data_IF_696952251303
#
_entry.id   IF_696952251303
#
_cell.length_a   1.000
_cell.length_b   1.000
_cell.length_c   1.000
_cell.angle_alpha   90.00
_cell.angle_beta   90.00
_cell.angle_gamma   90.00
#
_symmetry.space_group_name_H-M   'P 1'
#
loop_
_entity.id
_entity.type
_entity.pdbx_description
1 polymer ?
#
# COMPACT_ATOMS: atom_id res chain seq x y z
N UNK A 1 48.34 20.36 -121.90
CA UNK A 1 46.90 20.61 -121.72
C UNK A 1 46.62 22.17 -121.76
N UNK A 2 47.34 22.71 -123.15
CA UNK A 2 47.73 24.58 -123.01
C UNK A 2 46.32 25.34 -122.94
N UNK A 3 46.42 26.49 -122.55
CA UNK A 3 45.79 27.72 -122.69
C UNK A 3 44.18 27.92 -123.56
N UNK A 4 44.57 27.28 -125.01
CA UNK A 4 44.02 27.50 -126.15
C UNK A 4 42.96 26.54 -125.65
N UNK A 5 42.56 25.37 -124.80
CA UNK A 5 41.29 24.55 -124.80
C UNK A 5 41.00 25.03 -123.55
N UNK A 6 41.29 26.00 -122.87
CA UNK A 6 40.58 26.90 -121.71
C UNK A 6 39.87 28.33 -122.35
N UNK A 7 40.81 28.62 -123.25
CA UNK A 7 40.45 29.73 -124.24
C UNK A 7 39.05 29.30 -125.20
N UNK A 8 39.09 28.20 -125.48
CA UNK A 8 37.93 27.56 -126.46
C UNK A 8 36.60 26.91 -125.65
N UNK A 9 36.74 26.84 -124.65
CA UNK A 9 35.50 26.23 -123.71
C UNK A 9 35.33 27.59 -122.28
N UNK A 10 35.88 28.21 -122.84
CA UNK A 10 36.32 29.52 -121.40
C UNK A 10 34.60 30.37 -121.08
N UNK A 11 33.74 30.02 -122.18
CA UNK A 11 32.56 30.70 -121.79
C UNK A 11 31.27 29.50 -121.11
N UNK A 12 31.33 27.91 -121.67
CA UNK A 12 30.93 27.02 -120.88
C UNK A 12 31.55 26.95 -119.77
N UNK A 13 32.48 26.91 -119.42
CA UNK A 13 33.57 27.13 -117.96
C UNK A 13 32.72 28.16 -117.00
N UNK A 14 32.80 29.70 -117.48
CA UNK A 14 31.96 30.62 -116.80
C UNK A 14 30.64 30.08 -116.94
N UNK A 15 29.94 29.76 -117.64
CA UNK A 15 28.38 29.37 -117.51
C UNK A 15 28.19 28.05 -116.20
N UNK A 16 29.07 27.43 -116.67
CA UNK A 16 29.24 25.94 -115.46
C UNK A 16 29.68 26.54 -113.96
N UNK A 17 30.63 27.67 -114.25
CA UNK A 17 30.67 28.40 -112.70
C UNK A 17 29.54 28.86 -112.15
N UNK A 18 28.95 30.20 -113.00
CA UNK A 18 27.99 30.51 -112.40
C UNK A 18 26.80 30.04 -111.87
N UNK A 19 25.99 28.92 -112.67
CA UNK A 19 25.61 27.97 -112.60
C UNK A 19 25.57 27.25 -111.36
N UNK A 20 26.41 26.71 -110.90
CA UNK A 20 27.25 26.23 -109.82
C UNK A 20 27.28 27.19 -108.54
N UNK A 21 27.59 28.63 -108.75
CA UNK A 21 27.39 29.48 -107.90
C UNK A 21 26.39 30.10 -107.69
N UNK A 22 25.11 30.38 -108.24
CA UNK A 22 23.21 30.46 -108.40
C UNK A 22 22.80 29.14 -107.49
N UNK A 23 23.22 27.81 -107.76
CA UNK A 23 21.92 26.91 -107.10
C UNK A 23 23.00 26.81 -105.59
N UNK A 24 24.42 26.85 -105.24
CA UNK A 24 24.79 26.84 -103.96
C UNK A 24 24.48 28.40 -102.82
N UNK A 25 23.92 29.50 -103.92
CA UNK A 25 23.43 30.67 -103.09
C UNK A 25 22.34 30.17 -102.99
N UNK A 26 21.85 29.52 -103.89
CA UNK A 26 19.83 29.05 -103.57
C UNK A 26 19.87 27.92 -102.58
N UNK A 27 20.51 27.18 -102.08
CA UNK A 27 20.85 26.08 -101.55
C UNK A 27 21.05 26.68 -99.88
N UNK A 28 22.06 27.80 -99.56
CA UNK A 28 22.59 28.31 -98.21
C UNK A 28 21.92 27.97 -96.94
N UNK A 29 20.72 28.73 -97.39
CA UNK A 29 19.57 29.18 -96.29
C UNK A 29 19.37 27.89 -95.71
N UNK A 30 18.62 26.72 -96.60
CA UNK A 30 18.48 26.04 -96.41
C UNK A 30 19.56 24.87 -95.91
N UNK A 31 20.56 25.00 -96.19
CA UNK A 31 21.89 23.96 -95.63
C UNK A 31 22.49 24.74 -94.21
N UNK A 32 21.84 26.29 -93.93
CA UNK A 32 22.57 26.92 -92.65
C UNK A 32 21.27 26.30 -91.83
N UNK A 33 20.40 26.32 -92.17
CA UNK A 33 19.32 26.32 -91.13
C UNK A 33 19.08 24.54 -90.88
N UNK A 34 19.27 23.62 -91.87
CA UNK A 34 19.69 22.41 -91.10
C UNK A 34 21.13 22.04 -90.39
N UNK A 35 22.07 22.90 -90.75
CA UNK A 35 23.32 22.75 -89.65
C UNK A 35 22.67 23.27 -88.34
N UNK A 36 22.28 24.15 -88.11
CA UNK A 36 22.00 24.77 -87.09
C UNK A 36 20.89 23.91 -86.21
N UNK A 37 19.93 22.98 -87.10
CA UNK A 37 19.38 22.16 -86.52
C UNK A 37 19.79 21.62 -85.63
N UNK A 38 20.80 20.66 -86.36
CA UNK A 38 21.98 19.61 -86.19
C UNK A 38 22.58 19.68 -84.83
N UNK A 39 23.33 20.96 -84.89
CA UNK A 39 24.19 21.82 -83.86
C UNK A 39 23.51 22.01 -82.77
N UNK A 40 22.29 22.75 -82.94
CA UNK A 40 20.98 22.61 -81.38
C UNK A 40 20.77 21.34 -80.68
N UNK A 41 20.20 20.39 -81.75
CA UNK A 41 20.42 19.16 -81.23
C UNK A 41 21.81 18.27 -80.76
N UNK A 42 22.86 18.27 -81.18
CA UNK A 42 23.47 18.00 -80.43
C UNK A 42 24.27 18.53 -79.22
N UNK A 43 23.86 20.06 -79.03
CA UNK A 43 24.37 20.55 -77.91
C UNK A 43 23.07 20.51 -76.99
N UNK A 44 22.23 20.14 -77.19
CA UNK A 44 20.90 19.88 -76.35
C UNK A 44 21.11 18.24 -75.84
N UNK A 45 21.63 17.13 -76.75
CA UNK A 45 21.77 15.73 -76.11
C UNK A 45 23.15 16.11 -75.26
N UNK A 46 24.30 16.34 -75.46
CA UNK A 46 25.12 16.72 -74.73
C UNK A 46 24.82 17.13 -73.30
N UNK A 47 24.27 18.32 -73.02
CA UNK A 47 24.08 18.88 -71.89
C UNK A 47 22.91 17.81 -71.07
N UNK A 48 21.93 17.36 -71.80
CA UNK A 48 20.78 16.50 -70.97
C UNK A 48 21.77 15.20 -70.75
N UNK A 49 22.83 14.72 -71.35
CA UNK A 49 23.63 13.54 -71.10
C UNK A 49 24.66 13.69 -69.87
N UNK A 50 25.12 14.97 -69.55
CA UNK A 50 25.82 15.55 -68.68
C UNK A 50 25.10 15.60 -67.45
N UNK A 51 23.80 16.49 -67.70
CA UNK A 51 22.70 16.45 -66.81
C UNK A 51 22.31 15.00 -66.01
N UNK A 52 22.43 13.81 -66.69
CA UNK A 52 21.89 12.65 -66.53
C UNK A 52 23.23 11.54 -65.71
N UNK A 53 24.28 11.79 -65.90
CA UNK A 53 25.30 11.78 -65.30
C UNK A 53 25.49 12.34 -63.56
N UNK A 54 25.20 14.02 -63.72
CA UNK A 54 25.53 14.65 -62.67
C UNK A 54 24.20 13.96 -61.29
N UNK A 55 22.98 13.87 -62.41
CA UNK A 55 22.18 13.09 -61.25
C UNK A 55 22.00 11.97 -60.50
N UNK A 56 22.66 11.18 -61.49
CA UNK A 56 23.06 9.91 -61.08
C UNK A 56 23.87 9.96 -59.79
N UNK A 57 24.96 10.59 -59.51
CA UNK A 57 26.51 10.65 -59.04
C UNK A 57 25.48 11.46 -57.80
N UNK A 58 24.65 12.88 -57.48
CA UNK A 58 23.72 12.71 -56.68
C UNK A 58 23.21 11.91 -56.16
N UNK A 59 22.18 11.22 -56.87
CA UNK A 59 21.70 10.35 -56.12
C UNK A 59 22.51 8.80 -55.31
N UNK A 60 23.33 8.51 -56.00
CA UNK A 60 24.35 7.20 -55.46
C UNK A 60 25.01 8.59 -53.69
N UNK A 61 25.36 9.35 -53.93
CA UNK A 61 25.97 10.32 -52.77
C UNK A 61 24.75 10.32 -51.81
N UNK A 62 23.56 11.01 -51.96
CA UNK A 62 22.50 11.13 -51.23
C UNK A 62 21.67 9.92 -50.45
N UNK A 63 21.99 8.61 -50.97
CA UNK A 63 21.48 6.71 -51.34
C UNK A 63 22.36 6.47 -50.07
N UNK A 64 23.98 6.54 -50.20
CA UNK A 64 24.93 6.43 -49.11
C UNK A 64 24.45 6.82 -47.74
N UNK A 65 24.81 8.47 -47.73
CA UNK A 65 24.33 9.53 -46.72
C UNK A 65 23.09 9.20 -46.04
N UNK A 66 22.33 9.19 -46.84
CA UNK A 66 20.92 8.13 -45.88
C UNK A 66 21.31 7.10 -44.94
N UNK A 67 21.74 6.25 -46.06
CA UNK A 67 22.01 4.87 -44.90
C UNK A 67 23.06 4.71 -44.14
N UNK A 68 24.33 5.85 -44.04
CA UNK A 68 25.23 6.18 -43.38
C UNK A 68 24.38 6.57 -41.88
N UNK A 69 23.25 7.63 -41.85
CA UNK A 69 22.59 8.41 -41.05
C UNK A 69 21.52 7.62 -40.53
N UNK A 70 21.32 6.33 -41.06
CA UNK A 70 19.80 5.28 -40.75
C UNK A 70 20.88 4.08 -39.80
N UNK A 71 22.27 3.68 -40.04
CA UNK A 71 23.34 3.21 -39.42
C UNK A 71 23.87 3.72 -37.88
N UNK A 72 24.23 4.95 -37.82
CA UNK A 72 24.41 5.63 -36.52
C UNK A 72 23.01 5.82 -36.20
N UNK A 73 22.05 6.13 -36.01
CA UNK A 73 20.69 6.08 -35.30
C UNK A 73 20.74 4.81 -34.77
N UNK A 74 20.92 3.75 -35.50
CA UNK A 74 20.64 2.55 -35.21
C UNK A 74 21.01 2.16 -33.80
N UNK A 75 22.68 2.24 -34.44
CA UNK A 75 23.57 2.19 -33.50
C UNK A 75 23.92 2.86 -31.95
N UNK A 76 23.21 3.53 -31.89
CA UNK A 76 22.71 4.78 -30.70
C UNK A 76 21.60 4.00 -30.22
N UNK A 77 20.64 3.74 -30.93
CA UNK A 77 19.26 3.08 -30.00
C UNK A 77 19.92 1.76 -29.61
N UNK A 78 20.55 0.65 -30.30
CA UNK A 78 21.07 -0.54 -29.78
C UNK A 78 21.69 -0.08 -28.69
N UNK A 79 22.75 0.82 -28.46
CA UNK A 79 23.34 1.02 -27.23
C UNK A 79 22.93 1.62 -25.71
N UNK A 80 22.05 2.56 -26.33
CA UNK A 80 20.90 3.20 -25.42
C UNK A 80 19.81 2.05 -24.67
N UNK A 81 19.74 1.15 -25.57
CA UNK A 81 18.75 0.42 -24.91
C UNK A 81 19.00 -1.00 -24.48
N UNK A 82 20.75 -1.61 -24.64
CA UNK A 82 21.71 -2.28 -23.87
C UNK A 82 22.17 -1.48 -22.49
N UNK A 83 22.60 0.05 -22.14
CA UNK A 83 23.09 0.29 -21.30
C UNK A 83 21.79 0.21 -20.39
N UNK A 84 20.78 0.55 -20.89
CA UNK A 84 19.06 0.70 -19.90
C UNK A 84 19.20 -1.16 -19.55
N UNK A 85 19.34 -1.75 -20.03
CA UNK A 85 18.94 -3.19 -20.10
C UNK A 85 20.17 -3.88 -18.45
N UNK A 86 21.36 -3.18 -18.87
CA UNK A 86 22.62 -3.65 -17.97
C UNK A 86 22.47 -2.59 -16.80
N UNK A 87 21.76 -1.57 -16.55
CA UNK A 87 20.85 -0.78 -15.60
C UNK A 87 20.36 -1.43 -14.72
N UNK A 88 19.33 -1.93 -15.23
CA UNK A 88 17.81 -2.07 -14.88
C UNK A 88 18.21 -4.01 -14.07
N UNK A 89 19.19 -4.73 -15.06
CA UNK A 89 19.53 -5.91 -14.13
C UNK A 89 20.61 -5.41 -13.03
N UNK A 90 21.09 -4.49 -12.64
CA UNK A 90 21.71 -4.35 -11.25
C UNK A 90 21.07 -3.45 -10.83
N UNK A 91 20.10 -2.49 -10.78
CA UNK A 91 19.12 -2.08 -9.98
C UNK A 91 18.13 -3.44 -9.05
N UNK A 92 17.81 -4.30 -10.11
CA UNK A 92 17.03 -5.40 -9.40
C UNK A 92 17.90 -6.23 -8.32
N UNK A 93 19.30 -6.51 -8.80
CA UNK A 93 19.87 -6.99 -7.77
C UNK A 93 20.10 -5.98 -6.53
N UNK A 94 20.54 -4.62 -6.98
CA UNK A 94 21.18 -3.80 -5.64
C UNK A 94 19.73 -3.67 -4.48
N UNK A 95 18.65 -3.56 -5.72
CA UNK A 95 17.22 -3.25 -4.99
C UNK A 95 17.18 -4.60 -3.40
N UNK A 96 17.38 -5.97 -3.72
CA UNK A 96 17.19 -7.17 -3.44
C UNK A 96 18.20 -7.04 -2.13
N UNK A 97 19.37 -6.84 -2.37
CA UNK A 97 20.72 -6.45 -1.80
C UNK A 97 20.07 -5.35 -0.44
N UNK A 98 20.02 -4.25 -0.59
CA UNK A 98 19.06 -2.80 0.20
C UNK A 98 18.00 -3.45 0.80
N UNK A 99 17.28 -4.17 0.27
CA UNK A 99 16.01 -4.66 0.99
C UNK A 99 15.89 -6.01 2.47
N UNK A 100 17.30 -6.32 1.80
CA UNK A 100 17.46 -7.61 2.97
C UNK A 100 18.39 -6.89 4.32
N UNK A 101 19.26 -5.90 3.94
CA UNK A 101 20.19 -4.92 4.24
C UNK A 101 19.24 -4.00 6.00
N UNK A 102 18.27 -3.43 4.96
CA UNK A 102 17.31 -2.71 5.39
C UNK A 102 16.41 -3.56 6.65
N UNK A 103 15.57 -5.06 6.08
CA UNK A 103 15.18 -5.88 7.52
C UNK A 103 16.12 -6.61 8.03
N UNK A 104 17.33 -6.75 8.04
CA UNK A 104 18.73 -6.66 9.17
C UNK A 104 18.80 -5.63 9.91
N UNK A 105 19.00 -4.53 9.26
CA UNK A 105 19.07 -3.47 10.56
C UNK A 105 17.97 -3.39 11.07
N UNK A 106 16.67 -3.28 10.84
CA UNK A 106 15.68 -2.85 11.42
C UNK A 106 15.79 -4.16 12.69
N UNK A 107 15.70 -5.67 12.64
CA UNK A 107 15.53 -6.44 13.95
C UNK A 107 16.81 -6.14 14.54
N UNK A 108 17.70 -5.80 14.09
CA UNK A 108 19.07 -5.26 15.28
C UNK A 108 18.98 -4.19 15.34
N UNK A 109 18.34 -3.05 14.97
CA UNK A 109 18.30 -1.85 15.85
C UNK A 109 17.53 -1.28 16.11
N UNK A 110 16.40 -1.42 15.97
CA UNK A 110 15.04 -0.74 15.86
C UNK A 110 14.01 -1.58 16.71
N UNK A 111 14.28 -3.03 16.30
CA UNK A 111 13.01 -3.79 16.94
C UNK A 111 13.84 -5.34 17.01
N UNK A 112 13.43 -5.05 19.07
CA UNK A 112 14.46 -6.27 19.21
C UNK A 112 13.54 -6.51 20.13
N UNK A 113 12.61 -8.30 19.06
CA UNK A 113 11.65 -9.19 18.55
C UNK A 113 11.96 -9.42 20.45
N UNK A 114 13.02 -10.33 20.80
CA UNK A 114 13.04 -11.03 22.11
C UNK A 114 12.44 -10.08 23.63
N UNK A 115 12.86 -9.19 23.55
CA UNK A 115 12.77 -8.10 24.54
C UNK A 115 11.80 -7.66 24.49
N UNK A 116 10.73 -7.26 23.33
CA UNK A 116 9.31 -7.35 23.34
C UNK A 116 8.67 -8.45 23.93
N UNK A 117 9.19 -9.55 23.41
CA UNK A 117 7.89 -10.77 23.76
C UNK A 117 8.46 -10.66 24.99
N UNK A 118 9.73 -11.21 25.43
CA UNK A 118 9.88 -11.10 26.74
C UNK A 118 9.23 -10.20 28.12
N UNK A 119 9.13 -8.75 27.57
CA UNK A 119 8.28 -7.53 28.13
C UNK A 119 6.70 -8.18 28.23
N UNK A 120 6.23 -8.14 27.09
CA UNK A 120 4.51 -8.57 26.97
C UNK A 120 4.07 -9.90 27.88
N UNK A 121 4.96 -10.62 28.15
CA UNK A 121 4.89 -11.98 28.68
C UNK A 121 5.02 -12.07 30.20
N UNK A 122 5.61 -10.51 30.58
CA UNK A 122 5.81 -10.37 32.37
C UNK A 122 4.48 -8.88 32.05
N UNK A 123 4.33 -8.59 31.51
CA UNK A 123 3.49 -7.69 31.20
C UNK A 123 1.68 -8.97 31.49
N UNK A 124 1.51 -9.83 31.10
CA UNK A 124 0.39 -10.95 30.46
C UNK A 124 0.35 -10.93 32.27
N UNK A 125 1.53 -11.73 32.95
CA UNK A 125 1.65 -12.35 34.16
C UNK A 125 0.99 -11.28 35.04
N UNK A 126 1.51 -10.22 34.90
CA UNK A 126 1.10 -9.26 35.98
C UNK A 126 -0.26 -8.78 36.09
N UNK A 127 -0.98 -8.90 34.54
CA UNK A 127 -2.49 -8.47 34.68
C UNK A 127 -3.08 -9.64 35.49
N UNK A 128 -2.46 -10.83 34.94
CA UNK A 128 -3.11 -12.01 35.77
C UNK A 128 -3.21 -11.71 37.08
N UNK A 129 -2.00 -11.48 37.63
CA UNK A 129 -2.02 -11.45 38.75
C UNK A 129 -2.75 -10.22 39.74
N UNK A 130 -2.95 -9.13 38.88
CA UNK A 130 -3.90 -8.09 39.29
C UNK A 130 -5.10 -8.76 39.18
N UNK A 131 -5.79 -9.12 38.10
CA UNK A 131 -7.33 -10.00 37.97
C UNK A 131 -7.31 -11.04 39.15
N UNK A 132 -6.66 -11.74 39.27
CA UNK A 132 -6.97 -12.52 40.42
C UNK A 132 -7.17 -11.73 41.65
N UNK A 133 -6.31 -10.84 42.21
CA UNK A 133 -6.19 -9.98 43.49
C UNK A 133 -7.46 -8.87 43.44
N UNK A 134 -8.03 -8.67 42.46
CA UNK A 134 -9.24 -7.87 42.43
C UNK A 134 -10.46 -9.01 42.06
N UNK A 135 -10.51 -10.36 42.30
CA UNK A 135 -11.33 -11.02 42.35
C UNK A 135 -11.77 -11.76 43.81
N UNK A 136 -10.39 -11.61 44.14
CA UNK A 136 -10.14 -12.27 45.44
C UNK A 136 -10.68 -11.03 46.43
N UNK A 137 -10.40 -9.90 45.94
CA UNK A 137 -10.59 -8.51 46.93
C UNK A 137 -12.51 -8.26 46.38
N UNK A 138 -12.94 -8.41 45.61
CA UNK A 138 -14.60 -8.72 45.45
C UNK A 138 -15.17 -9.50 46.34
N UNK A 139 -14.60 -10.86 46.28
CA UNK A 139 -15.23 -11.77 47.14
C UNK A 139 -15.18 -11.65 48.58
N UNK A 140 -14.00 -10.80 49.30
CA UNK A 140 -13.56 -10.27 50.48
C UNK A 140 -14.86 -9.29 50.79
N UNK A 141 -14.80 -8.82 49.98
CA UNK A 141 -15.69 -7.53 50.76
C UNK A 141 -17.05 -7.82 50.57
N UNK A 142 -17.63 -8.79 49.78
CA UNK A 142 -19.07 -9.18 49.50
C UNK A 142 -19.78 -9.72 50.35
N UNK A 143 -18.10 -11.19 51.37
CA UNK A 143 -18.21 -11.80 52.30
C UNK A 143 -18.30 -10.54 53.79
N UNK A 144 -17.79 -9.55 53.40
CA UNK A 144 -17.55 -8.47 54.86
C UNK A 144 -19.13 -7.97 54.55
N UNK A 145 -19.20 -7.66 53.32
CA UNK A 145 -20.90 -7.02 53.59
C UNK A 145 -22.21 -8.14 53.96
N UNK A 146 -22.37 -9.29 53.90
CA UNK A 146 -23.19 -10.15 54.04
C UNK A 146 -22.97 -10.47 55.65
N UNK A 147 -21.66 -10.30 55.86
CA UNK A 147 -21.32 -10.44 57.42
C UNK A 147 -21.55 -9.03 58.48
N UNK A 148 -21.72 -8.07 57.52
CA UNK A 148 -22.26 -6.77 58.12
C UNK A 148 -23.74 -6.84 58.50
N UNK A 149 -24.10 -7.38 57.01
CA UNK A 149 -25.55 -7.42 57.15
C UNK A 149 -26.33 -8.38 57.78
N UNK A 150 -25.88 -9.79 57.74
CA UNK A 150 -26.57 -10.43 58.93
C UNK A 150 -26.44 -10.37 60.93
N UNK A 151 -25.00 -9.17 60.56
CA UNK A 151 -24.51 -8.90 62.02
C UNK A 151 -25.97 -7.70 62.66
N UNK A 152 -26.07 -6.84 61.10
CA UNK A 152 -26.93 -5.65 61.25
C UNK A 152 -28.56 -6.19 62.05
N UNK A 153 -28.92 -7.26 60.96
CA UNK A 153 -30.05 -8.22 61.18
C UNK A 153 -30.28 -8.83 62.63
N UNK A 154 -29.24 -9.28 62.71
CA UNK A 154 -29.18 -10.18 64.13
C UNK A 154 -29.46 -9.40 65.58
N UNK A 155 -28.94 -8.11 65.01
CA UNK A 155 -28.82 -6.68 66.58
C UNK A 155 -30.63 -6.15 66.22
N UNK A 156 -30.76 -6.28 65.04
CA UNK A 156 -32.34 -5.83 65.09
C UNK A 156 -33.46 -6.48 65.70
N UNK A 157 -33.40 -7.64 65.38
CA UNK A 157 -33.65 -8.77 65.97
C UNK A 157 -33.57 -8.69 67.41
N UNK A 158 -32.53 -8.73 67.68
CA UNK A 158 -31.96 -9.24 69.13
C UNK A 158 -32.78 -7.84 70.07
N UNK A 159 -32.77 -6.69 69.72
CA UNK A 159 -33.16 -5.40 70.22
C UNK A 159 -34.70 -5.86 70.55
N UNK A 160 -35.04 -6.20 69.28
CA UNK A 160 -36.64 -6.62 69.39
C UNK A 160 -37.19 -7.84 70.38
N UNK A 161 -36.65 -8.79 70.00
CA UNK A 161 -36.81 -9.94 70.97
C UNK A 161 -36.18 -9.50 72.34
N UNK A 162 -35.42 -9.30 73.14
CA UNK A 162 -35.32 -8.21 74.46
C UNK A 162 -36.63 -8.16 75.25
N UNK A 163 -37.66 -7.20 74.19
CA UNK A 163 -38.73 -6.23 74.99
C UNK A 163 -39.40 -7.61 74.79
N UNK A 164 -39.94 -8.43 74.13
CA UNK A 164 -41.33 -9.44 73.81
C UNK A 164 -40.77 -10.56 75.18
N UNK A 165 -40.15 -10.92 75.98
CA UNK A 165 -40.41 -11.31 77.15
C UNK A 165 -41.53 -12.01 78.15
N UNK A 166 -42.21 -10.69 78.04
CA UNK A 166 -43.79 -10.91 78.57
C UNK A 166 -44.91 -12.03 77.68
N UNK A 167 -44.49 -12.25 76.08
CA UNK A 167 -45.11 -12.92 75.14
C UNK A 167 -44.74 -14.42 75.62
N UNK A 168 -43.97 -14.70 75.93
CA UNK A 168 -43.36 -15.87 76.59
C UNK A 168 -44.77 -17.25 77.48
N UNK A 169 -44.63 -18.23 77.13
CA UNK A 169 -45.45 -19.45 77.14
C UNK A 169 -44.91 -18.92 79.29
N UNK A 170 -45.89 -19.14 80.18
CA UNK A 170 -45.71 -19.35 81.65
C UNK A 170 -46.27 -20.56 82.14
N UNK A 171 -45.80 -21.15 83.06
CA UNK A 171 -46.45 -22.75 83.54
C UNK A 171 -47.66 -23.23 83.93
N UNK A 172 -48.91 -22.27 83.42
CA UNK A 172 -50.47 -22.05 83.44
C UNK A 172 -50.62 -21.73 82.08
N UNK A 173 -50.25 -20.37 81.22
CA UNK A 173 -50.59 -20.60 80.41
C UNK A 173 -49.66 -20.34 78.99
N UNK A 174 -50.27 -20.81 77.66
CA UNK A 174 -48.93 -20.88 77.04
C UNK A 174 -48.67 -19.71 76.12
N UNK A 175 -47.92 -19.19 75.63
CA UNK A 175 -47.64 -17.89 75.05
C UNK A 175 -48.04 -17.85 73.93
N UNK A 176 -47.63 -16.44 72.59
CA UNK A 176 -47.95 -16.26 71.32
C UNK A 176 -47.14 -16.95 70.21
N UNK A 177 -45.92 -17.32 70.95
CA UNK A 177 -45.07 -17.95 70.04
C UNK A 177 -45.08 -19.51 70.59
N UNK A 178 -46.24 -20.43 71.42
CA UNK A 178 -46.47 -21.67 71.46
C UNK A 178 -47.38 -22.18 70.99
N UNK A 179 -47.79 -22.35 69.58
CA UNK A 179 -48.82 -22.73 69.18
C UNK A 179 -49.39 -24.14 69.69
N UNK A 180 -50.93 -24.42 69.36
CA UNK A 180 -51.13 -26.10 70.32
C UNK A 180 -50.59 -27.05 69.21
N UNK A 181 -50.51 -26.71 67.57
CA UNK A 181 -49.47 -27.84 66.79
C UNK A 181 -48.17 -26.95 67.05
N UNK A 182 -47.31 -28.49 66.97
CA UNK A 182 -45.49 -27.69 67.30
C UNK A 182 -44.95 -27.50 66.03
N UNK A 183 -45.60 -28.03 64.93
CA UNK A 183 -45.18 -27.72 63.50
C UNK A 183 -45.50 -25.74 62.84
N UNK A 184 -46.14 -25.45 63.44
CA UNK A 184 -46.89 -24.37 63.27
C UNK A 184 -46.05 -23.07 63.97
N UNK A 185 -44.95 -23.67 64.85
CA UNK A 185 -44.05 -22.68 65.80
C UNK A 185 -43.63 -21.57 64.81
N UNK A 186 -43.22 -20.33 65.04
CA UNK A 186 -42.68 -19.48 64.27
C UNK A 186 -40.82 -20.06 64.63
N UNK A 187 -40.48 -19.73 63.22
CA UNK A 187 -38.82 -20.35 63.67
C UNK A 187 -38.25 -18.98 63.04
N UNK A 188 -36.75 -19.15 63.98
CA UNK A 188 -35.68 -17.83 63.04
C UNK A 188 -34.31 -18.87 62.70
N UNK A 189 -34.19 -19.16 61.46
CA UNK A 189 -33.61 -20.46 61.40
C UNK A 189 -34.23 -21.53 61.38
N UNK A 190 -33.17 -22.64 62.14
CA UNK A 190 -33.59 -23.50 62.96
C UNK A 190 -34.27 -23.56 64.19
N UNK A 191 -34.44 -22.83 64.44
CA UNK A 191 -34.38 -22.88 66.54
C UNK A 191 -36.31 -21.66 66.39
N UNK A 192 -37.04 -22.49 67.24
CA UNK A 192 -38.35 -22.09 67.65
C UNK A 192 -38.01 -20.69 68.57
N UNK A 193 -38.94 -19.17 67.63
CA UNK A 193 -38.60 -18.05 68.22
C UNK A 193 -38.76 -17.68 69.91
N UNK A 194 -39.60 -19.09 70.52
CA UNK A 194 -39.71 -18.97 71.77
C UNK A 194 -38.41 -19.39 72.82
N UNK A 195 -38.15 -20.44 72.14
CA UNK A 195 -36.55 -20.75 72.72
C UNK A 195 -35.59 -20.02 72.88
N UNK A 196 -35.64 -18.87 71.79
CA UNK A 196 -34.48 -18.31 71.75
C UNK A 196 -35.22 -16.82 72.64
N UNK A 197 -35.73 -16.12 72.92
CA UNK A 197 -36.64 -15.31 73.18
C UNK A 197 -36.01 -15.28 75.09
N UNK A 198 -36.25 -16.93 75.30
CA UNK A 198 -36.03 -17.61 76.67
C UNK A 198 -35.09 -17.52 77.05
N UNK A 199 -33.64 -18.13 76.27
CA UNK A 199 -32.63 -18.00 76.74
C UNK A 199 -31.56 -16.60 76.15
N UNK A 200 -32.14 -15.88 75.71
CA UNK A 200 -32.35 -14.33 75.80
C UNK A 200 -32.36 -13.73 76.73
N UNK A 201 -33.81 -13.95 77.57
CA UNK A 201 -34.13 -13.24 79.10
C UNK A 201 -33.24 -14.01 79.83
N UNK A 202 -32.98 -14.92 80.07
CA UNK A 202 -32.22 -15.93 80.75
C UNK A 202 -30.39 -15.31 80.94
N UNK A 203 -29.99 -14.85 79.90
CA UNK A 203 -28.88 -14.12 79.36
C UNK A 203 -28.73 -12.68 79.85
N UNK A 204 -30.10 -12.03 80.02
CA UNK A 204 -30.15 -10.67 80.11
C UNK A 204 -30.72 -10.85 81.64
N UNK A 205 -31.13 -11.42 82.12
CA UNK A 205 -31.18 -11.74 83.28
C UNK A 205 -29.73 -11.65 84.61
N UNK A 206 -29.16 -12.83 83.89
CA UNK A 206 -27.89 -13.11 84.72
C UNK A 206 -27.04 -12.23 84.38
N UNK A 207 -26.89 -11.31 83.08
CA UNK A 207 -25.49 -10.18 83.01
C UNK A 207 -26.17 -9.08 84.22
N UNK A 208 -27.67 -8.73 84.38
CA UNK A 208 -28.17 -7.86 84.73
C UNK A 208 -27.59 -8.04 86.53
N UNK A 209 -28.37 -9.39 87.11
CA UNK A 209 -27.78 -9.65 88.54
C UNK A 209 -26.37 -10.03 88.51
N UNK A 210 -25.34 -10.04 87.76
CA UNK A 210 -23.70 -10.07 87.98
C UNK A 210 -23.64 -8.16 87.80
N UNK A 211 -23.92 -7.85 87.03
CA UNK A 211 -23.50 -5.82 87.22
C UNK A 211 -24.16 -5.81 88.50
N UNK A 212 -25.24 -5.70 88.78
CA UNK A 212 -25.88 -5.36 90.28
C UNK A 212 -24.86 -5.83 90.99
N UNK A 213 -24.22 -7.16 91.54
CA UNK A 213 -23.14 -7.91 92.12
C UNK A 213 -22.41 -7.02 92.00
N UNK A 214 -21.57 -6.77 90.95
CA UNK A 214 -20.27 -5.71 90.69
C UNK A 214 -20.46 -4.77 91.21
N UNK A 215 -21.80 -3.52 91.58
CA UNK A 215 -21.80 -2.66 92.00
C UNK A 215 -21.89 -2.51 93.77
N UNK A 216 -22.37 -3.60 94.09
CA UNK A 216 -22.04 -3.53 95.32
C UNK A 216 -20.63 -4.12 96.33
N UNK A 217 -19.63 -4.03 95.69
CA UNK A 217 -18.41 -3.92 96.07
C UNK A 217 -17.54 -2.66 95.86
#
# INVERSE_FOLDING_TARGET
MEFLDIERHKDAILDSYFAATQDAEGSADREFSSALRIQALWRGYRMRSQLAVWNFAATEIQRAFRGHIGRVLYHRVVETKGHQERLDYFNKHATQIQRIFRGYLSRRKILDFGKRNAYLSQLEARNLEMTQALKDYEIEMAEEAEREETERQTQQFTAVASKLHHLLSTKTTPGIYRPPIRDMAPTVGDVPVESFIEELGKLHATQTVQGMLATLR
#
